data_IF_692463821727
#
_entry.id   IF_692463821727
#
_cell.length_a   1.000
_cell.length_b   1.000
_cell.length_c   1.000
_cell.angle_alpha   90.00
_cell.angle_beta   90.00
_cell.angle_gamma   90.00
#
_symmetry.space_group_name_H-M   'P 1'
#
loop_
_entity.id
_entity.type
_entity.pdbx_description
1 polymer ?
#
# COMPACT_ATOMS: atom_id res chain seq x y z
N UNK A 1 18.06 11.04 -1.87
CA UNK A 1 16.84 10.91 -1.64
C UNK A 1 16.26 9.79 -1.82
N UNK A 2 16.58 8.27 -0.86
CA UNK A 2 16.77 6.83 -1.35
C UNK A 2 15.77 6.62 -2.69
N UNK A 3 14.52 7.36 -2.88
CA UNK A 3 13.39 7.23 -4.45
C UNK A 3 14.71 8.09 -5.58
N UNK A 4 15.57 8.36 -5.12
CA UNK A 4 16.03 9.41 -6.34
C UNK A 4 17.30 8.46 -6.81
N UNK A 5 17.86 7.82 -5.82
CA UNK A 5 19.12 7.04 -5.84
C UNK A 5 18.62 5.64 -6.70
N UNK A 6 17.27 5.25 -6.29
CA UNK A 6 17.28 4.29 -7.57
C UNK A 6 16.94 4.51 -8.64
N UNK A 7 15.69 5.92 -8.83
CA UNK A 7 15.36 6.49 -10.55
C UNK A 7 16.70 6.62 -10.96
N UNK A 8 18.08 6.90 -10.47
CA UNK A 8 19.43 7.30 -11.07
C UNK A 8 19.72 6.03 -11.56
N UNK A 9 19.39 4.82 -10.88
CA UNK A 9 20.04 3.73 -11.31
C UNK A 9 22.06 3.61 -10.60
N UNK A 10 21.90 4.43 -9.29
CA UNK A 10 22.78 4.72 -8.06
C UNK A 10 23.34 3.20 -7.73
N UNK A 11 24.85 2.95 -7.44
CA UNK A 11 25.46 1.57 -7.01
C UNK A 11 24.45 1.24 -5.85
N UNK A 12 24.03 1.91 -4.50
CA UNK A 12 22.76 1.68 -3.97
C UNK A 12 21.27 1.51 -4.40
N UNK A 13 21.26 1.63 -5.81
CA UNK A 13 19.62 0.78 -6.33
C UNK A 13 18.94 -0.58 -5.83
N UNK A 14 19.68 -1.24 -5.58
CA UNK A 14 19.29 -2.43 -5.22
C UNK A 14 18.75 -2.44 -3.69
N UNK A 15 18.92 -1.51 -2.73
CA UNK A 15 18.98 -1.63 -1.53
C UNK A 15 17.95 -0.11 -1.65
N UNK A 16 17.78 0.98 -2.21
CA UNK A 16 17.46 2.13 -2.33
C UNK A 16 15.53 2.35 -1.98
N UNK A 17 15.03 1.51 -2.42
CA UNK A 17 13.78 1.43 -2.24
C UNK A 17 13.43 0.68 -0.66
N UNK A 18 14.15 -0.18 -0.42
CA UNK A 18 14.11 -1.23 1.21
C UNK A 18 14.48 -0.24 1.73
N UNK A 19 15.79 0.94 1.58
CA UNK A 19 16.00 1.82 2.38
C UNK A 19 14.77 2.89 2.86
N UNK A 20 14.24 2.84 1.78
CA UNK A 20 12.98 4.09 1.89
C UNK A 20 11.56 3.48 2.80
N UNK A 21 11.49 2.15 2.63
CA UNK A 21 10.07 1.84 3.71
C UNK A 21 10.61 1.40 4.96
N UNK A 22 11.88 1.20 5.11
CA UNK A 22 12.62 0.86 6.34
C UNK A 22 12.80 2.30 7.37
N UNK A 23 13.15 3.38 6.47
CA UNK A 23 13.44 4.74 7.23
C UNK A 23 11.68 5.11 7.82
N UNK A 24 10.98 4.55 6.75
CA UNK A 24 9.48 5.15 7.36
C UNK A 24 8.97 4.11 8.56
N UNK A 25 9.17 2.83 8.32
CA UNK A 25 8.67 1.85 9.85
C UNK A 25 9.73 2.14 11.21
N UNK A 26 10.58 2.49 10.42
CA UNK A 26 11.31 3.08 12.20
C UNK A 26 11.38 4.95 12.80
N UNK A 27 11.73 5.34 11.58
CA UNK A 27 11.55 6.99 11.86
C UNK A 27 10.20 7.32 12.04
N UNK A 28 9.25 7.09 12.20
CA UNK A 28 7.76 7.15 12.09
C UNK A 28 6.74 5.89 13.35
N UNK A 29 7.99 5.57 13.92
CA UNK A 29 7.34 4.46 14.85
C UNK A 29 6.97 5.62 16.38
N UNK A 30 5.26 5.03 17.13
CA UNK A 30 5.30 6.09 18.15
C UNK A 30 6.10 5.65 19.55
N UNK A 31 6.70 6.55 20.12
CA UNK A 31 7.68 6.43 21.00
C UNK A 31 7.17 5.52 22.38
N UNK A 32 6.13 5.92 22.43
CA UNK A 32 5.51 5.19 23.46
C UNK A 32 3.35 5.75 23.35
N UNK A 33 2.89 4.37 24.55
CA UNK A 33 1.25 5.24 23.91
C UNK A 33 0.69 6.29 24.18
N UNK A 34 1.32 7.22 25.77
CA UNK A 34 0.86 8.56 25.96
C UNK A 34 1.67 9.38 25.15
N UNK A 35 2.24 9.51 24.68
CA UNK A 35 3.43 10.34 23.65
C UNK A 35 2.83 11.23 22.79
N UNK A 36 3.29 12.40 23.27
CA UNK A 36 2.62 13.95 22.58
C UNK A 36 3.18 14.46 21.46
N UNK A 37 2.90 15.51 20.60
CA UNK A 37 3.66 15.91 19.30
C UNK A 37 5.10 16.61 19.62
N UNK A 38 5.32 16.66 20.64
CA UNK A 38 6.86 17.34 21.13
C UNK A 38 7.62 16.00 21.30
N UNK A 39 7.39 14.83 21.47
CA UNK A 39 8.00 13.44 22.18
C UNK A 39 7.79 12.97 20.40
N UNK A 40 6.84 13.07 19.41
CA UNK A 40 7.29 12.57 18.12
C UNK A 40 8.08 13.26 17.57
N UNK A 41 8.57 14.50 17.80
CA UNK A 41 9.35 15.92 16.82
C UNK A 41 10.90 15.11 17.56
N UNK A 42 10.60 14.82 18.55
CA UNK A 42 12.29 14.41 19.39
C UNK A 42 13.03 13.51 18.98
N UNK A 43 12.00 12.47 19.47
CA UNK A 43 11.97 10.86 18.68
C UNK A 43 12.41 11.34 17.23
N UNK A 44 11.50 11.92 16.42
CA UNK A 44 12.10 11.90 15.28
C UNK A 44 13.55 12.50 14.56
N UNK A 45 13.69 13.67 15.34
CA UNK A 45 15.34 14.29 15.12
C UNK A 45 16.28 13.49 15.71
N UNK A 46 16.19 12.44 16.65
CA UNK A 46 17.04 11.96 16.92
C UNK A 46 17.32 10.68 15.71
N UNK A 47 15.94 10.32 15.68
CA UNK A 47 16.06 8.86 14.75
C UNK A 47 16.72 9.11 13.08
N UNK A 48 16.63 10.54 12.56
CA UNK A 48 17.10 10.88 11.60
C UNK A 48 18.55 11.54 11.39
N UNK A 49 19.18 11.44 12.81
CA UNK A 49 20.42 11.46 12.88
C UNK A 49 20.64 10.65 13.26
N UNK A 50 20.97 9.42 13.77
CA UNK A 50 21.18 7.86 13.48
C UNK A 50 21.07 7.20 12.16
N UNK A 51 19.83 7.68 11.44
CA UNK A 51 19.99 7.11 10.37
C UNK A 51 21.12 7.57 9.18
N UNK A 52 21.62 9.14 9.16
CA UNK A 52 22.31 10.03 8.54
C UNK A 52 23.54 9.39 8.87
N UNK A 53 23.96 8.65 10.31
CA UNK A 53 25.10 8.03 10.59
C UNK A 53 25.48 6.92 10.60
N UNK A 54 24.29 6.02 9.49
CA UNK A 54 24.36 4.46 9.39
C UNK A 54 24.09 3.92 10.55
N UNK A 55 23.31 4.11 11.41
CA UNK A 55 23.16 3.42 12.76
C UNK A 55 21.82 2.92 12.29
N UNK A 56 21.73 2.22 12.03
CA UNK A 56 20.62 1.11 11.55
C UNK A 56 19.85 0.14 12.20
N UNK A 57 21.35 -0.86 12.77
CA UNK A 57 21.14 -1.72 14.04
C UNK A 57 20.54 -1.02 15.17
N UNK A 58 21.01 0.34 15.80
CA UNK A 58 20.47 1.14 16.56
C UNK A 58 18.81 1.66 16.55
N UNK A 59 17.98 1.96 15.71
CA UNK A 59 16.85 2.52 15.21
C UNK A 59 15.79 1.14 14.98
N UNK A 60 16.29 -0.09 14.43
CA UNK A 60 15.51 -1.65 14.48
C UNK A 60 16.00 -2.19 16.10
N UNK A 61 16.66 -2.05 16.85
CA UNK A 61 16.94 -2.79 18.12
C UNK A 61 15.83 -1.60 19.07
N UNK A 62 15.45 -0.20 18.82
CA UNK A 62 15.04 0.80 19.62
C UNK A 62 13.63 0.46 19.45
N UNK A 63 13.40 0.13 17.97
CA UNK A 63 11.64 -0.09 17.42
C UNK A 63 11.22 -1.68 18.01
N UNK A 64 12.08 -2.63 17.47
CA UNK A 64 11.75 -3.77 18.48
C UNK A 64 11.16 -3.57 20.10
N UNK A 65 12.20 -2.76 21.12
CA UNK A 65 11.90 -2.70 22.58
C UNK A 65 10.72 -1.88 22.40
N UNK A 66 10.36 -0.94 21.59
CA UNK A 66 9.30 0.28 21.91
C UNK A 66 7.61 -1.04 21.59
N UNK A 67 7.87 -1.74 20.10
CA UNK A 67 7.06 -2.41 20.19
C UNK A 67 6.57 -3.87 21.46
N UNK A 68 7.47 -4.47 21.86
CA UNK A 68 7.85 -4.88 22.91
C UNK A 68 6.96 -4.55 24.12
N UNK A 69 7.02 -3.08 24.28
CA UNK A 69 6.40 -2.33 25.23
C UNK A 69 5.00 -1.88 25.13
N UNK A 70 4.88 -1.30 24.44
CA UNK A 70 3.63 -0.78 24.14
C UNK A 70 2.43 -2.09 23.47
N UNK A 71 2.95 -2.94 23.69
CA UNK A 71 1.84 -4.26 23.91
C UNK A 71 0.95 -4.35 22.46
N UNK A 72 0.17 -5.32 22.74
CA UNK A 72 -1.09 -5.48 21.69
C UNK A 72 -1.91 -4.29 22.55
N UNK A 73 -2.39 -3.35 21.81
CA UNK A 73 -3.86 -2.39 22.31
C UNK A 73 -4.76 -3.81 23.15
N UNK A 74 -5.42 -3.88 23.95
CA UNK A 74 -5.91 -4.44 24.45
C UNK A 74 -7.18 -3.47 24.25
N UNK A 75 -7.84 -3.54 23.02
CA UNK A 75 -9.14 -2.24 22.89
C UNK A 75 -10.01 -2.10 24.38
N UNK A 76 -11.03 -1.51 25.10
CA UNK A 76 -11.19 -1.44 25.88
C UNK A 76 -12.44 -2.07 25.45
N UNK A 77 -13.26 -3.22 26.23
CA UNK A 77 -14.56 -4.21 25.34
C UNK A 77 -15.55 -3.13 25.28
N UNK A 78 -15.77 -1.45 25.55
CA UNK A 78 -16.45 -1.01 24.19
C UNK A 78 -15.43 0.22 24.71
N UNK A 79 -15.03 0.58 22.95
CA UNK A 79 -14.73 2.12 22.65
C UNK A 79 -15.86 2.69 23.09
N UNK A 80 -15.55 4.18 23.80
CA UNK A 80 -16.42 5.74 23.87
C UNK A 80 -16.99 5.51 22.08
N UNK A 81 -17.95 5.25 21.53
CA UNK A 81 -18.63 5.64 20.54
C UNK A 81 -18.54 6.70 19.83
N UNK A 82 -18.71 7.37 20.70
CA UNK A 82 -18.44 9.09 20.45
C UNK A 82 -17.81 9.83 20.34
N UNK A 83 -16.66 9.00 21.00
CA UNK A 83 -15.11 9.53 20.64
C UNK A 83 -14.34 9.20 19.50
N UNK A 84 -14.92 7.34 19.59
CA UNK A 84 -14.08 7.17 17.73
C UNK A 84 -15.03 7.68 16.67
N UNK A 85 -16.46 7.73 16.95
CA UNK A 85 -17.00 8.79 15.69
C UNK A 85 -16.56 10.00 15.53
N UNK A 86 -16.60 10.89 16.81
CA UNK A 86 -16.07 11.91 16.54
C UNK A 86 -14.37 12.07 15.76
N UNK A 87 -13.62 10.96 16.22
CA UNK A 87 -12.14 11.10 15.54
C UNK A 87 -12.42 10.95 14.14
N UNK A 88 -13.43 9.47 13.49
CA UNK A 88 -13.76 9.71 12.34
C UNK A 88 -13.92 10.71 11.53
N UNK A 89 -14.94 11.27 12.05
CA UNK A 89 -15.48 12.71 11.19
C UNK A 89 -14.56 13.75 11.07
N UNK A 90 -13.57 13.89 12.56
CA UNK A 90 -12.14 15.22 12.34
C UNK A 90 -11.15 14.50 11.40
N UNK A 91 -11.41 13.29 11.13
CA UNK A 91 -10.36 12.51 9.69
C UNK A 91 -11.04 12.80 8.70
N UNK A 92 -12.23 13.38 8.44
CA UNK A 92 -13.02 13.34 7.11
C UNK A 92 -13.42 11.87 6.73
N UNK A 93 -13.24 11.21 7.31
CA UNK A 93 -13.94 9.63 7.23
C UNK A 93 -15.21 9.57 7.45
N UNK A 94 -16.31 9.62 6.92
CA UNK A 94 -17.78 10.13 7.05
C UNK A 94 -18.01 8.34 7.11
N UNK A 95 -17.13 7.94 5.92
CA UNK A 95 -18.15 6.79 5.74
C UNK A 95 -17.92 5.13 6.43
N UNK A 96 -16.66 5.49 7.09
CA UNK A 96 -16.28 5.11 8.01
C UNK A 96 -17.18 5.07 9.32
N UNK A 97 -17.07 6.21 9.46
CA UNK A 97 -18.10 6.62 11.00
C UNK A 97 -19.34 6.55 11.15
N UNK A 98 -20.06 6.57 9.87
CA UNK A 98 -21.13 5.99 9.54
C UNK A 98 -21.37 4.18 9.92
N UNK A 99 -20.28 3.69 9.26
CA UNK A 99 -19.95 2.15 9.46
C UNK A 99 -20.12 1.82 10.66
N UNK A 100 -19.31 2.91 11.79
CA UNK A 100 -19.04 2.05 13.01
C UNK A 100 -20.45 2.33 13.68
N UNK A 101 -21.25 3.11 13.53
CA UNK A 101 -22.50 3.14 14.01
C UNK A 101 -23.77 2.12 13.77
N UNK A 102 -23.13 1.90 12.38
CA UNK A 102 -24.22 0.69 11.99
C UNK A 102 -23.44 -0.84 12.00
N UNK A 103 -22.21 -1.04 12.50
CA UNK A 103 -22.20 -2.37 12.58
C UNK A 103 -22.39 -2.96 14.07
N UNK A 104 -23.23 -4.53 14.27
CA UNK A 104 -22.90 -5.70 14.55
C UNK A 104 -22.09 -6.04 14.21
N UNK A 105 -21.07 -6.33 15.64
CA UNK A 105 -19.95 -6.96 15.66
C UNK A 105 -20.02 -8.44 14.92
N UNK A 106 -19.57 -8.29 13.34
CA UNK A 106 -19.37 -9.70 12.76
C UNK A 106 -18.09 -9.04 11.85
N UNK A 107 -16.90 -10.15 11.81
CA UNK A 107 -15.52 -9.62 10.92
C UNK A 107 -14.38 -8.64 12.01
N UNK A 108 -13.49 -9.03 11.45
CA UNK A 108 -12.06 -7.85 11.53
C UNK A 108 -10.87 -9.09 11.33
N UNK A 109 -9.83 -8.07 11.94
CA UNK A 109 -8.81 -9.23 11.73
C UNK A 109 -8.29 -10.51 12.47
N UNK A 110 -8.30 -11.02 12.56
CA UNK A 110 -7.56 -12.32 13.07
C UNK A 110 -7.06 -12.46 13.76
N UNK A 111 -7.10 -13.36 14.84
CA UNK A 111 -5.53 -13.88 16.21
C UNK A 111 -5.38 -14.98 15.04
N UNK A 112 -3.31 -14.86 15.00
CA UNK A 112 -2.87 -15.86 14.14
C UNK A 112 -3.20 -17.23 15.37
N UNK A 113 -3.92 -17.83 15.37
CA UNK A 113 -4.49 -19.11 15.58
C UNK A 113 -3.49 -20.09 14.80
N UNK A 114 -3.24 -21.45 15.66
CA UNK A 114 -3.08 -22.49 14.57
C UNK A 114 -4.17 -23.06 13.87
N UNK A 115 -5.27 -23.01 14.48
CA UNK A 115 -6.50 -23.20 13.39
C UNK A 115 -6.41 -22.28 12.11
N UNK A 116 -6.32 -20.50 12.30
CA UNK A 116 -6.00 -19.96 11.64
C UNK A 116 -4.74 -19.71 10.87
N UNK A 117 -4.28 -20.23 11.23
CA UNK A 117 -2.62 -20.57 10.51
C UNK A 117 -2.60 -21.77 9.02
N UNK A 118 -3.07 -22.65 9.73
CA UNK A 118 -3.32 -23.57 8.48
C UNK A 118 -4.32 -23.51 7.68
N UNK A 119 -5.64 -22.92 8.17
CA UNK A 119 -6.55 -22.12 7.06
C UNK A 119 -5.83 -21.51 5.72
N UNK A 120 -4.91 -20.82 6.69
CA UNK A 120 -4.02 -19.95 5.50
C UNK A 120 -3.26 -20.67 4.71
N UNK A 121 -2.10 -21.19 5.34
CA UNK A 121 -1.30 -22.19 4.59
C UNK A 121 -2.45 -23.24 3.19
N UNK A 122 -3.69 -23.51 3.42
CA UNK A 122 -4.28 -24.08 2.44
C UNK A 122 -4.79 -23.32 1.51
N UNK A 123 -5.18 -21.91 1.54
CA UNK A 123 -5.20 -21.23 0.40
C UNK A 123 -4.09 -20.80 -0.34
N UNK A 124 -2.81 -20.86 0.25
CA UNK A 124 -1.78 -20.71 -1.03
C UNK A 124 -0.81 -21.10 -1.17
N UNK A 125 -1.18 -21.68 -2.38
CA UNK A 125 -0.70 -23.07 -2.82
C UNK A 125 0.97 -22.86 -3.12
N UNK A 126 2.04 -23.59 -2.65
CA UNK A 126 3.83 -23.61 -3.11
C UNK A 126 3.62 -22.73 -4.47
N UNK A 127 4.83 -21.87 -4.17
CA UNK A 127 4.94 -21.08 -5.31
C UNK A 127 5.45 -22.42 -6.77
N UNK A 128 4.54 -21.92 -7.83
CA UNK A 128 4.73 -22.70 -9.23
C UNK A 128 5.67 -22.22 -10.04
N UNK A 129 6.88 -22.46 -10.72
CA UNK A 129 7.22 -22.01 -12.26
C UNK A 129 5.89 -21.80 -12.99
N UNK A 130 5.94 -20.94 -14.00
CA UNK A 130 4.79 -20.43 -15.23
C UNK A 130 4.65 -21.22 -15.98
N UNK A 131 3.57 -21.34 -15.84
CA UNK A 131 3.41 -22.82 -17.36
C UNK A 131 3.13 -22.67 -18.32
N UNK A 132 4.00 -23.12 -19.09
CA UNK A 132 4.24 -22.98 -20.95
C UNK A 132 3.54 -22.59 -21.62
N UNK A 133 3.18 -21.26 -21.95
CA UNK A 133 2.23 -20.54 -22.99
C UNK A 133 1.15 -19.68 -21.93
N UNK A 134 1.95 -19.66 -20.94
CA UNK A 134 1.26 -18.12 -19.94
C UNK A 134 1.85 -17.16 -19.88
N UNK A 135 2.96 -17.12 -20.29
CA UNK A 135 3.69 -15.95 -20.84
C UNK A 135 3.72 -15.79 -22.16
N UNK A 136 3.55 -14.26 -23.03
CA UNK A 136 3.90 -13.94 -24.07
C UNK A 136 5.22 -14.75 -24.47
N UNK A 137 5.49 -15.34 -25.52
CA UNK A 137 6.30 -15.25 -26.18
C UNK A 137 6.57 -14.64 -27.55
N UNK A 138 7.76 -13.88 -28.20
CA UNK A 138 8.02 -13.53 -29.16
C UNK A 138 8.10 -11.86 -28.95
N UNK A 139 8.36 -11.09 -30.05
CA UNK A 139 8.66 -9.79 -30.03
C UNK A 139 7.41 -8.91 -29.70
N UNK A 140 7.62 -7.94 -29.06
CA UNK A 140 5.67 -7.12 -28.80
C UNK A 140 5.72 -6.51 -29.98
N UNK A 141 4.83 -6.63 -30.88
CA UNK A 141 4.63 -6.53 -32.19
C UNK A 141 4.16 -4.55 -31.69
N UNK A 142 3.98 -4.77 -30.78
CA UNK A 142 3.14 -2.78 -31.07
C UNK A 142 4.25 -2.71 -29.55
N UNK A 143 5.28 -2.05 -29.60
CA UNK A 143 5.91 -1.05 -28.79
C UNK A 143 5.29 0.30 -28.32
N UNK A 144 4.39 0.27 -27.12
CA UNK A 144 3.94 1.29 -26.68
C UNK A 144 5.24 2.80 -26.72
N UNK A 145 4.43 3.69 -27.45
CA UNK A 145 5.32 4.72 -27.41
C UNK A 145 5.64 5.23 -26.00
N UNK A 146 7.16 5.31 -25.41
CA UNK A 146 7.54 5.82 -23.74
C UNK A 146 6.69 7.39 -24.00
N UNK A 147 6.20 8.23 -24.31
CA UNK A 147 5.33 9.28 -24.65
C UNK A 147 4.40 8.72 -24.27
N UNK A 148 3.98 7.86 -23.90
CA UNK A 148 2.45 7.70 -23.59
C UNK A 148 2.18 7.82 -22.01
N UNK A 149 3.29 7.61 -21.22
CA UNK A 149 3.88 7.84 -19.85
C UNK A 149 4.07 8.82 -19.77
N UNK A 150 4.42 9.97 -20.23
CA UNK A 150 4.97 11.06 -20.26
C UNK A 150 3.98 12.19 -19.52
N UNK A 151 2.40 11.34 -19.46
CA UNK A 151 1.38 12.28 -18.64
C UNK A 151 1.39 11.71 -17.22
N UNK A 152 2.68 10.84 -16.87
CA UNK A 152 2.84 10.48 -15.22
C UNK A 152 3.38 11.94 -14.97
N UNK A 153 3.05 12.66 -13.77
CA UNK A 153 3.63 13.78 -12.94
C UNK A 153 3.49 13.85 -12.00
N UNK A 154 4.32 14.69 -11.15
CA UNK A 154 4.32 15.19 -9.39
C UNK A 154 2.49 15.40 -9.56
N UNK A 155 1.81 16.18 -9.99
CA UNK A 155 0.22 16.33 -9.76
C UNK A 155 -0.62 15.28 -9.81
N UNK A 156 -0.61 14.70 -10.81
CA UNK A 156 -1.50 13.17 -10.91
C UNK A 156 -0.67 12.36 -9.62
N UNK A 157 0.56 12.02 -9.16
CA UNK A 157 0.26 11.38 -7.96
C UNK A 157 0.41 11.91 -6.68
N UNK A 158 0.17 13.36 -6.54
CA UNK A 158 -0.72 13.90 -5.76
C UNK A 158 -2.03 13.46 -5.86
N UNK A 159 -2.44 13.97 -6.71
CA UNK A 159 -4.72 13.36 -7.05
C UNK A 159 -4.47 12.05 -7.20
N UNK A 160 -3.82 10.67 -7.15
CA UNK A 160 -3.81 10.16 -6.86
C UNK A 160 -3.75 9.76 -5.28
N UNK A 161 -2.39 10.26 -4.34
CA UNK A 161 -2.44 10.29 -3.47
C UNK A 161 -3.88 10.84 -2.73
N UNK A 162 -4.60 11.93 -2.78
CA UNK A 162 -6.25 12.30 -2.44
C UNK A 162 -7.28 10.86 -2.36
N UNK A 163 -6.64 10.17 -3.99
CA UNK A 163 -7.83 9.26 -4.21
C UNK A 163 -7.62 8.07 -3.21
N UNK A 164 -6.65 7.95 -2.88
CA UNK A 164 -5.76 6.63 -2.05
C UNK A 164 -6.46 6.42 -0.46
N UNK A 165 -7.00 5.59 -0.38
CA UNK A 165 -7.90 4.87 1.02
C UNK A 165 -7.17 3.79 1.75
N UNK A 166 -6.88 3.39 2.58
CA UNK A 166 -6.64 2.03 3.23
C UNK A 166 -5.48 1.99 3.81
N UNK A 167 -5.52 0.90 4.84
CA UNK A 167 -4.10 0.66 5.80
C UNK A 167 -2.95 0.39 4.91
N UNK A 168 -1.76 1.12 5.72
CA UNK A 168 -0.34 0.88 5.61
C UNK A 168 -0.10 -0.59 5.03
N UNK A 169 0.70 -1.07 4.13
CA UNK A 169 1.69 -2.29 4.13
C UNK A 169 3.06 -1.95 4.96
N UNK A 170 3.86 -2.85 4.60
CA UNK A 170 4.81 -3.41 5.74
C UNK A 170 5.33 -1.92 6.35
N UNK A 171 5.72 -0.64 5.11
CA UNK A 171 6.16 0.19 5.72
C UNK A 171 5.26 1.25 7.59
N UNK A 172 4.09 0.37 7.51
CA UNK A 172 3.16 1.35 8.41
C UNK A 172 2.30 2.05 8.33
N UNK A 173 2.89 2.95 7.26
CA UNK A 173 2.10 4.12 6.95
C UNK A 173 0.91 4.22 6.05
N UNK A 174 -0.07 4.42 6.19
CA UNK A 174 -1.55 4.41 5.64
C UNK A 174 -1.57 5.60 4.71
N UNK A 175 -2.59 5.51 4.12
CA UNK A 175 -3.21 6.21 2.89
C UNK A 175 -3.20 7.51 3.52
N UNK A 176 -3.53 7.86 4.84
CA UNK A 176 -3.52 9.54 5.52
C UNK A 176 -2.32 9.78 5.82
N UNK A 177 -1.17 9.08 6.12
CA UNK A 177 0.49 9.40 6.17
C UNK A 177 0.44 9.92 4.98
N UNK A 178 0.37 9.47 3.70
CA UNK A 178 1.27 9.51 2.92
C UNK A 178 0.38 10.29 1.98
N UNK A 179 -0.99 10.85 2.17
CA UNK A 179 -1.59 12.56 1.86
C UNK A 179 -1.57 13.32 2.12
N UNK A 180 -1.05 12.87 3.75
CA UNK A 180 -0.09 14.12 4.53
C UNK A 180 1.67 15.00 4.16
N UNK A 181 1.98 13.38 3.31
CA UNK A 181 3.61 13.82 2.87
C UNK A 181 3.58 14.27 1.66
N UNK A 182 2.90 13.47 0.71
CA UNK A 182 2.32 14.19 -0.82
C UNK A 182 1.61 15.31 -0.93
N UNK A 183 0.95 15.92 -0.16
CA UNK A 183 -0.64 16.68 -0.57
C UNK A 183 -0.50 18.01 0.49
N UNK A 184 0.38 18.26 2.12
CA UNK A 184 0.45 19.01 2.67
C UNK A 184 1.34 20.07 2.12
N UNK A 185 0.35 21.24 2.15
CA UNK A 185 1.13 22.45 1.69
C UNK A 185 1.67 22.93 2.39
N UNK A 186 1.78 22.61 4.05
CA UNK A 186 3.19 23.06 4.86
C UNK A 186 4.19 22.42 4.81
N UNK A 187 4.47 21.96 3.89
CA UNK A 187 5.82 20.84 3.20
C UNK A 187 6.28 21.48 2.28
N UNK A 188 5.29 22.59 1.72
CA UNK A 188 6.01 23.57 0.38
C UNK A 188 6.90 22.54 -0.83
N UNK A 189 8.09 22.98 -1.31
CA UNK A 189 8.50 21.84 -2.19
C UNK A 189 9.23 20.74 -1.87
N UNK A 190 9.21 20.20 -0.39
CA UNK A 190 9.52 18.73 -0.33
C UNK A 190 8.64 17.89 -0.87
N UNK A 191 7.25 18.26 -0.64
CA UNK A 191 6.09 17.28 -0.91
C UNK A 191 5.77 17.56 -2.46
N UNK A 192 6.45 18.82 -3.09
CA UNK A 192 6.56 18.47 -4.97
C UNK A 192 7.72 17.68 -5.09
N UNK A 193 8.70 17.83 -4.47
CA UNK A 193 10.04 16.80 -5.23
C UNK A 193 9.80 15.26 -4.83
N UNK A 194 9.13 14.95 -3.46
CA UNK A 194 8.62 13.09 -3.52
C UNK A 194 7.93 13.19 -4.37
N UNK A 195 6.74 13.98 -4.92
CA UNK A 195 5.39 13.82 -5.93
C UNK A 195 6.69 13.61 -6.94
N UNK A 196 7.11 14.25 -7.92
CA UNK A 196 8.11 14.19 -8.86
C UNK A 196 8.95 12.78 -8.76
N UNK A 197 9.52 12.40 -7.54
CA UNK A 197 10.36 11.95 -7.56
C UNK A 197 9.57 9.99 -7.58
N UNK A 198 8.66 10.36 -7.18
CA UNK A 198 7.42 8.67 -7.05
C UNK A 198 6.76 9.01 -8.69
N UNK A 199 6.40 10.05 -9.54
CA UNK A 199 6.14 9.98 -11.03
C UNK A 199 7.41 9.99 -11.33
N UNK A 200 8.47 10.04 -11.62
CA UNK A 200 9.73 9.36 -12.24
C UNK A 200 9.92 7.68 -12.05
N UNK A 201 9.82 7.15 -10.44
CA UNK A 201 9.75 6.33 -10.25
C UNK A 201 9.31 4.95 -11.04
N UNK A 202 7.92 6.16 -10.95
CA UNK A 202 6.43 4.91 -11.80
C UNK A 202 6.89 5.05 -13.98
N UNK A 203 7.31 6.40 -13.66
CA UNK A 203 7.49 6.38 -15.69
C UNK A 203 8.69 4.52 -15.52
N UNK A 204 9.59 4.55 -15.02
CA UNK A 204 10.38 4.12 -15.11
C UNK A 204 10.39 2.15 -14.97
N UNK A 205 9.31 2.08 -14.27
CA UNK A 205 8.48 1.10 -13.65
C UNK A 205 7.55 0.73 -15.07
N UNK A 206 7.91 1.76 -15.98
CA UNK A 206 6.71 1.47 -16.99
C UNK A 206 7.46 0.96 -18.07
N UNK A 207 8.20 1.82 -18.20
CA UNK A 207 9.39 1.80 -19.37
C UNK A 207 10.78 1.11 -19.42
N UNK A 208 10.93 0.68 -18.89
CA UNK A 208 12.51 0.30 -18.60
C UNK A 208 12.23 -1.50 -18.07
N UNK A 209 13.50 -2.56 -18.40
CA UNK A 209 13.40 -3.69 -17.60
C UNK A 209 13.95 -3.33 -16.35
N UNK A 210 13.12 -3.84 -15.46
CA UNK A 210 13.75 -3.33 -13.81
C UNK A 210 14.18 -5.52 -13.26
N UNK A 211 15.10 -4.60 -12.44
CA UNK A 211 15.56 -5.70 -11.54
C UNK A 211 14.66 -6.24 -10.73
N UNK A 212 13.95 -7.33 -10.75
CA UNK A 212 12.97 -7.75 -9.72
C UNK A 212 13.38 -7.43 -8.03
N UNK A 213 14.66 -7.74 -7.94
CA UNK A 213 15.55 -7.58 -6.63
C UNK A 213 15.43 -6.00 -6.00
N UNK A 214 15.48 -5.44 -7.03
CA UNK A 214 15.26 -3.70 -6.65
C UNK A 214 14.07 -3.17 -6.06
N UNK A 215 12.91 -4.02 -6.61
CA UNK A 215 11.35 -3.66 -6.17
C UNK A 215 10.95 -4.61 -5.19
N UNK A 216 11.68 -5.21 -4.54
CA UNK A 216 11.28 -6.17 -3.93
C UNK A 216 10.05 -5.70 -2.45
N UNK A 217 10.98 -4.75 -2.08
CA UNK A 217 10.44 -3.84 -0.33
C UNK A 217 8.82 -3.34 -1.24
N UNK A 218 8.91 -2.37 -3.00
CA UNK A 218 7.85 -1.80 -3.19
C UNK A 218 6.70 -2.77 -3.19
N UNK A 219 6.58 -3.98 -3.51
CA UNK A 219 5.86 -5.47 -4.44
C UNK A 219 5.59 -6.22 -3.04
N UNK A 220 6.31 -5.94 -2.05
CA UNK A 220 5.72 -6.62 -0.49
C UNK A 220 4.51 -6.21 0.03
N UNK A 221 3.75 -6.95 0.51
CA UNK A 221 2.80 -6.63 1.34
C UNK A 221 2.42 -7.51 2.80
N UNK A 222 2.29 -6.82 3.44
CA UNK A 222 1.59 -6.91 4.63
C UNK A 222 0.32 -7.82 4.86
N UNK A 223 0.51 -9.21 5.42
CA UNK A 223 -0.54 -10.58 4.98
C UNK A 223 -1.48 -10.08 6.52
N UNK A 224 -2.56 -10.33 6.41
CA UNK A 224 -3.79 -9.80 7.42
C UNK A 224 -4.72 -11.15 7.59
N UNK A 225 -5.23 -11.71 8.33
CA UNK A 225 -6.19 -12.84 8.71
C UNK A 225 -7.76 -12.25 8.30
N UNK A 226 -8.46 -12.28 7.62
CA UNK A 226 -9.79 -11.15 7.78
C UNK A 226 -10.57 -12.38 8.20
N UNK A 227 -11.63 -12.32 8.72
CA UNK A 227 -12.96 -13.28 9.25
C UNK A 227 -13.84 -12.93 8.21
N UNK A 228 -14.32 -13.80 7.41
CA UNK A 228 -15.09 -14.28 6.55
C UNK A 228 -16.53 -14.82 6.99
N UNK A 229 -17.07 -15.15 8.28
CA UNK A 229 -18.13 -15.40 9.11
C UNK A 229 -17.87 -16.90 9.36
N UNK A 230 -18.70 -17.53 10.03
CA UNK A 230 -18.71 -18.85 10.14
C UNK A 230 -17.25 -19.70 9.86
N UNK A 231 -16.74 -18.72 10.77
CA UNK A 231 -15.70 -19.80 11.33
C UNK A 231 -14.41 -19.81 9.97
N UNK A 232 -14.74 -18.88 8.67
CA UNK A 232 -13.54 -18.99 7.63
C UNK A 232 -12.84 -17.50 7.51
N UNK A 233 -11.20 -18.06 7.16
CA UNK A 233 -10.87 -17.08 7.28
C UNK A 233 -10.40 -16.33 5.82
N UNK A 234 -10.09 -15.13 5.05
CA UNK A 234 -10.09 -14.46 3.81
C UNK A 234 -8.48 -13.89 4.29
N UNK A 235 -7.56 -14.78 3.28
CA UNK A 235 -5.77 -13.78 3.24
C UNK A 235 -6.36 -12.95 2.72
N UNK A 236 -5.55 -11.31 3.27
CA UNK A 236 -5.41 -10.29 2.95
C UNK A 236 -4.03 -10.17 2.41
N UNK A 237 -3.65 -9.53 1.27
CA UNK A 237 -1.92 -8.90 0.88
C UNK A 237 -2.46 -7.27 1.02
N UNK A 238 -2.12 -6.58 2.25
CA UNK A 238 -1.81 -5.41 2.23
C UNK A 238 -0.24 -4.74 1.66
N UNK A 239 -0.50 -4.09 0.11
CA UNK A 239 0.78 -3.83 -0.48
C UNK A 239 1.11 -2.26 0.06
N UNK A 240 2.31 -1.94 -0.33
CA UNK A 240 3.08 0.02 0.08
C UNK A 240 1.30 0.79 -0.48
N UNK A 241 1.48 1.46 0.35
CA UNK A 241 0.67 2.74 -0.53
C UNK A 241 1.24 3.39 -1.59
N UNK A 242 2.99 3.49 -1.73
CA UNK A 242 3.11 4.26 -2.71
C UNK A 242 2.87 3.14 -4.18
N UNK A 243 3.13 1.90 -3.73
CA UNK A 243 2.65 1.04 -4.98
C UNK A 243 1.03 1.26 -5.65
N UNK A 244 0.60 1.31 -4.71
CA UNK A 244 -1.29 1.63 -4.98
C UNK A 244 -1.41 2.97 -5.68
N UNK A 245 -0.83 3.85 -5.42
CA UNK A 245 -0.80 5.71 -5.94
C UNK A 245 -0.17 5.28 -7.11
N UNK A 246 1.10 4.56 -7.42
CA UNK A 246 2.08 4.52 -8.60
C UNK A 246 0.87 3.35 -9.48
N UNK A 247 0.22 2.49 -9.20
CA UNK A 247 -0.89 2.05 -10.24
C UNK A 247 -2.15 2.73 -10.43
N UNK A 248 -2.62 3.76 -9.85
CA UNK A 248 -3.72 5.10 -9.71
C UNK A 248 -3.49 5.62 -10.85
N UNK A 249 -1.73 6.14 -10.96
CA UNK A 249 -1.47 6.70 -11.83
C UNK A 249 -1.37 6.34 -13.18
N UNK A 250 -0.78 5.40 -13.53
CA UNK A 250 -0.82 4.13 -14.75
C UNK A 250 -2.42 3.73 -15.22
N UNK A 251 -3.32 3.58 -13.86
CA UNK A 251 -4.53 3.32 -14.24
C UNK A 251 -5.64 4.45 -14.86
N UNK A 252 -4.81 5.49 -14.51
CA UNK A 252 -5.84 6.74 -15.15
C UNK A 252 -5.56 6.88 -16.94
N UNK A 253 -4.51 6.67 -17.21
CA UNK A 253 -5.13 6.31 -18.93
C UNK A 253 -4.94 5.46 -19.29
N UNK A 254 -4.38 4.22 -18.71
CA UNK A 254 -4.09 2.45 -19.21
C UNK A 254 -6.01 1.90 -18.96
N UNK A 255 -6.71 2.38 -18.35
CA UNK A 255 -7.99 1.85 -18.04
C UNK A 255 -9.09 1.40 -18.86
N UNK A 256 -8.51 1.93 -20.00
CA UNK A 256 -10.04 1.57 -21.47
C UNK A 256 -9.21 0.31 -22.28
N UNK A 257 -7.66 0.46 -22.07
CA UNK A 257 -7.04 -0.07 -22.87
C UNK A 257 -7.01 -2.21 -22.33
N UNK A 258 -6.75 -1.62 -21.14
CA UNK A 258 -6.89 -2.88 -19.66
C UNK A 258 -8.96 -3.22 -19.82
N UNK A 259 -9.56 -2.75 -19.91
CA UNK A 259 -11.10 -3.69 -20.03
C UNK A 259 -11.57 -3.52 -21.64
N UNK A 260 -10.53 -3.35 -22.59
CA UNK A 260 -10.67 -3.47 -23.91
C UNK A 260 -10.11 -5.39 -23.97
N UNK A 261 -8.95 -5.42 -23.58
CA UNK A 261 -8.00 -6.31 -23.82
C UNK A 261 -8.31 -7.67 -22.76
N UNK A 262 -9.33 -6.49 -21.75
CA UNK A 262 -9.59 -7.90 -21.18
C UNK A 262 -11.29 -8.73 -21.83
N UNK A 263 -11.96 -8.32 -22.86
CA UNK A 263 -12.78 -8.36 -23.50
C UNK A 263 -14.13 -8.67 -22.51
N UNK A 264 -15.03 -9.37 -22.95
CA UNK A 264 -16.50 -9.44 -22.45
C UNK A 264 -16.30 -11.11 -21.43
N UNK A 265 -15.33 -11.56 -20.92
CA UNK A 265 -15.29 -13.03 -20.45
C UNK A 265 -14.54 -12.11 -18.87
N UNK A 266 -13.61 -11.39 -19.01
CA UNK A 266 -12.92 -10.89 -17.66
C UNK A 266 -13.76 -10.02 -17.26
N UNK A 267 -14.71 -9.88 -16.49
CA UNK A 267 -15.79 -9.02 -16.48
C UNK A 267 -15.41 -8.14 -14.96
N UNK A 268 -14.19 -8.56 -14.06
CA UNK A 268 -13.10 -7.60 -12.91
C UNK A 268 -12.70 -6.81 -13.55
N UNK A 269 -12.59 -6.81 -15.03
CA UNK A 269 -11.55 -5.31 -15.35
C UNK A 269 -12.14 -3.92 -15.24
N UNK A 270 -13.19 -3.93 -15.07
CA UNK A 270 -13.81 -2.50 -14.95
C UNK A 270 -14.65 -2.07 -16.00
N UNK A 271 -15.29 -3.36 -16.38
CA UNK A 271 -16.39 -3.62 -17.29
C UNK A 271 -17.62 -2.60 -16.42
N UNK A 272 -18.64 -1.69 -17.47
CA UNK A 272 -19.71 -1.93 -16.92
C UNK A 272 -20.49 -2.31 -16.75
N UNK A 273 -21.30 -2.71 -15.75
CA UNK A 273 -22.49 -3.39 -14.90
C UNK A 273 -22.06 -5.00 -15.42
N UNK A 274 -20.40 -5.15 -14.81
CA UNK A 274 -19.69 -6.66 -15.51
C UNK A 274 -20.37 -7.79 -14.66
N UNK A 275 -20.69 -7.74 -13.10
CA UNK A 275 -21.60 -8.42 -12.14
C UNK A 275 -22.90 -9.08 -12.50
N UNK A 276 -23.59 -7.56 -13.04
CA UNK A 276 -25.11 -7.92 -13.57
C UNK A 276 -25.40 -8.67 -14.79
N UNK A 277 -24.19 -8.16 -15.61
CA UNK A 277 -24.02 -8.96 -17.04
C UNK A 277 -23.92 -10.05 -17.12
N UNK A 278 -23.23 -10.74 -16.32
CA UNK A 278 -22.08 -11.84 -15.71
C UNK A 278 -23.72 -12.77 -15.62
N UNK A 279 -24.61 -12.61 -14.44
CA UNK A 279 -25.75 -13.35 -14.17
C UNK A 279 -26.83 -13.60 -15.73
N UNK A 280 -27.01 -12.39 -15.94
CA UNK A 280 -28.02 -12.48 -16.85
C UNK A 280 -27.61 -13.24 -18.16
N UNK A 281 -26.11 -13.37 -18.63
CA UNK A 281 -25.62 -13.75 -19.71
C UNK A 281 -25.89 -15.37 -19.08
N UNK A 282 -25.34 -16.17 -17.80
CA UNK A 282 -25.76 -17.23 -17.47
C UNK A 282 -27.20 -17.78 -17.55
N UNK A 283 -28.44 -16.67 -17.16
CA UNK A 283 -29.38 -16.96 -16.75
C UNK A 283 -30.08 -17.27 -18.30
N UNK A 284 -29.81 -16.97 -19.42
CA UNK A 284 -30.28 -16.89 -20.96
C UNK A 284 -29.70 -17.79 -21.89
N UNK A 285 -28.04 -18.30 -21.37
CA UNK A 285 -27.17 -19.15 -21.89
C UNK A 285 -27.31 -20.72 -21.63
N UNK A 286 -28.32 -21.14 -20.52
CA UNK A 286 -28.54 -22.54 -20.36
C UNK A 286 -29.84 -22.78 -20.98
#
# INVERSE_FOLDING_TARGET
MHINDWNSGSENQHVSLKAVFVLLAVGLQKPNPKSKAKDHQDALSKRLALWKDGEISKLIREGRIIQSRIGKFKGSNHPDKAKVFAKLVLEGQINSALRFLSETSNGGVLTLTDDVMTQLKQKHPEPQPAKLGSVLFGPLNDEIPESVYSQINGEMVRQAALRTKGSGGPSGVDANGFRRMLACKSFKQSSTRLCEAIARMTKTLCTQYIDPTTIEALIASRLIPLDKGQGAVRPIGVGEVIRRISAKCVMSFAKKDVVEASGSLQLCAGQKSGSEAAIHAMEHHV
#
